data_IF_719102042338
#
_entry.id   IF_719102042338
#
_cell.length_a   1.000
_cell.length_b   1.000
_cell.length_c   1.000
_cell.angle_alpha   90.00
_cell.angle_beta   90.00
_cell.angle_gamma   90.00
#
_symmetry.space_group_name_H-M   'P 1'
#
loop_
_entity.id
_entity.type
_entity.pdbx_description
1 polymer ?
#
# COMPACT_ATOMS: atom_id res chain seq x y z
N UNK A 1 -6.78 8.57 3.31
CA UNK A 1 -5.69 9.47 3.38
C UNK A 1 -4.60 9.34 2.28
N UNK A 2 -3.57 8.39 2.43
CA UNK A 2 -2.52 7.90 1.18
C UNK A 2 -3.52 8.59 -0.04
N UNK A 3 -4.87 7.12 -0.65
CA UNK A 3 -4.99 7.53 -1.70
C UNK A 3 -5.58 8.61 -1.70
N UNK A 4 -6.23 9.20 -0.69
CA UNK A 4 -6.43 10.60 -1.60
C UNK A 4 -5.45 11.83 -1.56
N UNK A 5 -4.38 11.24 -1.31
CA UNK A 5 -3.18 12.09 -1.88
C UNK A 5 -2.26 11.44 -3.16
N UNK A 6 -2.91 10.66 -3.84
CA UNK A 6 -2.60 10.27 -4.89
C UNK A 6 -1.03 9.23 -4.97
N UNK A 7 -1.04 8.29 -3.01
CA UNK A 7 0.30 7.74 -3.06
C UNK A 7 -0.95 6.39 -3.22
N UNK A 8 0.27 5.37 -3.35
CA UNK A 8 -0.09 4.17 -3.24
C UNK A 8 1.14 3.42 -2.15
N UNK A 9 0.71 2.54 -1.14
CA UNK A 9 1.80 1.52 -0.21
C UNK A 9 2.45 0.95 -1.11
N UNK A 10 1.55 -0.02 -2.03
CA UNK A 10 2.42 -1.53 -2.61
C UNK A 10 3.26 -2.36 -1.70
N UNK A 11 2.89 -2.46 -0.02
CA UNK A 11 3.21 -3.69 0.43
C UNK A 11 2.47 -3.61 1.92
N UNK A 12 1.17 -3.27 2.03
CA UNK A 12 0.23 -3.25 2.65
C UNK A 12 0.04 -5.40 3.24
N UNK A 13 -0.01 -5.32 4.73
CA UNK A 13 0.65 -6.53 5.24
C UNK A 13 0.19 -6.39 6.71
N UNK A 14 0.01 -7.42 7.40
CA UNK A 14 -0.20 -7.37 8.89
C UNK A 14 1.54 -7.36 9.52
N UNK A 15 2.48 -7.18 9.44
CA UNK A 15 3.69 -7.09 9.79
C UNK A 15 4.30 -5.10 9.49
N UNK A 16 3.14 -4.72 8.58
CA UNK A 16 3.68 -3.62 8.62
C UNK A 16 2.12 -2.74 9.36
N UNK A 17 1.47 -3.58 10.04
CA UNK A 17 0.05 -2.62 10.83
C UNK A 17 1.04 -2.89 12.41
N UNK A 18 1.60 -1.80 12.33
CA UNK A 18 1.66 -1.49 14.15
C UNK A 18 0.64 -0.87 14.97
N UNK A 19 0.36 -1.52 16.14
CA UNK A 19 -0.26 -1.24 17.65
C UNK A 19 0.36 -0.21 17.78
N UNK A 20 -0.85 0.52 17.99
CA UNK A 20 -0.23 1.94 18.93
C UNK A 20 -1.05 2.12 20.34
N UNK A 21 -0.60 1.97 21.57
CA UNK A 21 -1.47 2.32 22.77
C UNK A 21 -1.82 4.18 22.85
N UNK A 22 -2.78 4.32 22.75
CA UNK A 22 -3.17 6.30 22.80
C UNK A 22 -3.15 6.50 24.22
N UNK A 23 -3.20 7.80 24.68
CA UNK A 23 -2.63 8.44 25.67
C UNK A 23 -3.59 7.80 26.88
N UNK A 24 -5.24 7.52 26.29
CA UNK A 24 -6.17 6.92 27.42
C UNK A 24 -6.23 5.49 27.08
N UNK A 25 -5.45 4.97 26.74
CA UNK A 25 -5.78 2.80 26.81
C UNK A 25 -5.69 2.76 25.69
N UNK A 26 -6.38 3.29 24.69
CA UNK A 26 -6.87 2.56 23.61
C UNK A 26 -6.60 2.45 22.54
N UNK A 27 -6.18 0.91 22.14
CA UNK A 27 -5.37 0.64 20.92
C UNK A 27 -5.63 1.14 19.00
N UNK A 28 -4.38 2.06 18.49
CA UNK A 28 -4.62 2.17 17.15
C UNK A 28 -3.81 1.42 16.10
N UNK A 29 -4.60 1.24 15.31
CA UNK A 29 -3.50 0.49 14.53
C UNK A 29 -3.01 1.81 13.59
N UNK A 30 -1.71 1.35 12.86
CA UNK A 30 -0.59 2.59 12.20
C UNK A 30 -0.29 2.01 10.99
N UNK A 31 -0.04 2.24 9.71
CA UNK A 31 0.69 1.76 8.92
C UNK A 31 1.52 2.20 9.19
N UNK A 32 2.87 1.36 8.63
CA UNK A 32 4.42 1.72 8.49
C UNK A 32 4.69 1.03 7.39
N UNK A 33 6.56 1.53 7.18
CA UNK A 33 7.34 1.15 6.54
C UNK A 33 6.59 1.35 4.75
N UNK A 34 6.87 2.79 4.83
CA UNK A 34 6.98 3.28 3.22
C UNK A 34 8.16 3.22 2.77
N UNK A 35 8.99 2.20 2.49
CA UNK A 35 9.83 2.11 1.67
C UNK A 35 9.59 1.88 0.35
N UNK A 36 8.67 1.17 -0.19
CA UNK A 36 7.86 1.10 -1.76
C UNK A 36 6.58 1.84 -1.84
N UNK A 37 6.25 2.72 -1.17
CA UNK A 37 4.99 3.69 -1.21
C UNK A 37 5.85 4.88 -2.53
N UNK A 38 4.55 5.35 -3.37
CA UNK A 38 4.85 6.18 -4.55
C UNK A 38 3.71 6.90 -4.99
N UNK A 39 3.91 8.01 -5.73
CA UNK A 39 2.46 9.02 -6.15
C UNK A 39 2.08 7.86 -7.62
N UNK A 40 0.96 8.28 -7.59
CA UNK A 40 0.68 7.89 -8.89
C UNK A 40 0.67 8.86 -9.73
N UNK A 41 1.07 8.73 -11.04
CA UNK A 41 1.78 9.58 -12.35
C UNK A 41 0.17 10.68 -12.33
N UNK A 42 0.73 11.84 -12.65
CA UNK A 42 -0.30 12.66 -13.04
C UNK A 42 -1.20 12.85 -14.06
N UNK A 43 -0.85 12.60 -15.06
CA UNK A 43 -1.51 11.77 -16.50
C UNK A 43 -2.54 10.94 -16.33
N UNK A 44 -3.06 10.20 -15.18
CA UNK A 44 -3.66 9.36 -14.99
C UNK A 44 -3.08 7.63 -15.57
N UNK A 45 -1.54 8.08 -15.75
CA UNK A 45 -0.77 6.71 -15.96
C UNK A 45 -1.13 5.60 -14.91
N UNK A 46 -0.60 4.31 -15.85
CA UNK A 46 -0.34 3.33 -14.50
C UNK A 46 1.04 3.53 -14.04
N UNK A 47 1.10 2.65 -12.78
CA UNK A 47 2.43 2.08 -12.14
C UNK A 47 2.62 0.41 -13.00
N UNK A 48 4.03 0.08 -13.21
CA UNK A 48 4.45 -1.44 -13.48
C UNK A 48 5.21 -1.75 -12.80
N UNK A 49 6.08 -1.47 -12.18
CA UNK A 49 7.30 -2.06 -11.50
C UNK A 49 6.74 -2.85 -10.22
N UNK A 50 6.92 -4.32 -10.79
CA UNK A 50 7.04 -5.38 -10.01
C UNK A 50 7.65 -5.07 -8.71
N UNK A 51 6.66 -4.60 -7.56
CA UNK A 51 7.19 -4.72 -5.93
C UNK A 51 6.55 -5.00 -4.85
N UNK A 52 6.47 -5.35 -3.63
CA UNK A 52 5.76 -5.74 -2.47
C UNK A 52 6.12 -7.31 -2.09
N UNK A 53 5.55 -8.29 -1.11
CA UNK A 53 5.98 -8.93 -0.82
C UNK A 53 5.26 -9.93 -1.23
N UNK A 54 5.78 -11.32 -1.75
CA UNK A 54 4.99 -11.83 -2.98
C UNK A 54 4.03 -13.09 -2.20
N UNK A 55 3.37 -13.07 -0.81
CA UNK A 55 2.20 -13.57 -0.45
C UNK A 55 0.80 -12.63 -0.53
N UNK A 56 1.71 -11.09 -0.92
CA UNK A 56 0.47 -10.34 -0.82
C UNK A 56 0.75 -9.64 -1.87
N UNK A 57 1.38 -9.59 -3.21
CA UNK A 57 0.63 -8.67 -3.78
C UNK A 57 -0.18 -9.12 -5.15
N UNK A 58 -0.62 -7.97 -5.54
CA UNK A 58 -1.79 -8.15 -6.24
C UNK A 58 -1.41 -8.90 -7.89
N UNK A 59 -2.27 -9.96 -8.52
CA UNK A 59 -2.29 -10.58 -9.66
C UNK A 59 -1.54 -9.44 -10.86
N UNK A 60 -2.26 -8.08 -10.92
CA UNK A 60 -2.00 -7.07 -12.26
C UNK A 60 -0.42 -6.64 -12.13
N UNK A 61 0.28 -6.53 -10.38
CA UNK A 61 1.32 -6.74 -10.61
C UNK A 61 2.66 -7.52 -11.17
N UNK A 62 2.19 -8.52 -10.75
CA UNK A 62 2.91 -9.61 -11.03
C UNK A 62 2.83 -9.51 -12.64
N UNK A 63 1.56 -9.25 -13.37
CA UNK A 63 1.61 -9.35 -14.90
C UNK A 63 1.81 -8.66 -15.53
N UNK A 64 2.34 -7.33 -14.90
CA UNK A 64 2.81 -6.14 -15.74
C UNK A 64 1.53 -5.59 -16.28
N UNK A 65 0.92 -5.37 -15.57
CA UNK A 65 -0.57 -5.27 -16.53
C UNK A 65 -0.88 -3.40 -16.21
N UNK A 66 -0.20 -2.69 -15.57
CA UNK A 66 -0.67 -1.64 -14.81
C UNK A 66 -1.52 -1.45 -13.49
N UNK A 67 -0.78 -1.04 -12.30
CA UNK A 67 -1.80 -0.91 -11.44
C UNK A 67 -1.87 0.45 -10.83
N UNK A 68 -2.88 0.42 -10.33
CA UNK A 68 -2.99 1.86 -9.46
C UNK A 68 -3.28 1.50 -7.73
N UNK A 69 -3.97 2.20 -6.66
CA UNK A 69 -4.36 2.34 -5.94
C UNK A 69 -4.79 1.51 -5.34
N UNK A 70 -5.90 0.53 -6.06
CA UNK A 70 -6.59 -0.63 -5.68
C UNK A 70 -5.47 -1.85 -5.16
N UNK A 71 -4.28 -2.21 -5.67
CA UNK A 71 -3.30 -3.13 -5.34
C UNK A 71 -3.56 -2.84 -3.41
N UNK A 72 -3.57 -1.90 -2.94
CA UNK A 72 -3.34 -1.48 -1.35
C UNK A 72 -4.27 -2.62 -0.88
N UNK A 73 -5.82 -2.53 -1.79
CA UNK A 73 -7.08 -2.94 -1.07
C UNK A 73 -6.93 -4.59 -1.30
N UNK A 74 -6.06 -5.22 -2.53
CA UNK A 74 -6.28 -6.53 -2.54
C UNK A 74 -5.45 -7.41 -1.52
N UNK A 75 -4.40 -6.69 -0.52
CA UNK A 75 -3.66 -7.20 -0.12
C UNK A 75 -4.08 -7.47 1.51
N UNK A 76 -5.70 -6.81 1.65
CA UNK A 76 -6.94 -6.80 2.45
C UNK A 76 -7.50 -7.87 3.18
#
# INVERSE_FOLDING_TARGET
YLHDNSIVHRDVKPENLLLYTAPHGEFELKLADFGLATELPEDGGKLTVICGTPTYVASEVILETGYDEKVDIWAT
#
